data_IF_918524050335
#
_entry.id   IF_918524050335
#
_cell.length_a   1.000
_cell.length_b   1.000
_cell.length_c   1.000
_cell.angle_alpha   90.00
_cell.angle_beta   90.00
_cell.angle_gamma   90.00
#
_symmetry.space_group_name_H-M   'P 1'
#
loop_
_entity.id
_entity.type
_entity.pdbx_description
1 polymer ?
#
# COMPACT_ATOMS: atom_id res chain seq x y z
N UNK A 1 13.87 34.85 -10.46
CA UNK A 1 13.84 35.76 -11.03
C UNK A 1 13.86 36.80 -9.88
N UNK A 2 15.02 37.81 -9.96
CA UNK A 2 14.52 38.97 -8.95
C UNK A 2 13.32 40.28 -8.93
N UNK A 3 12.49 39.52 -10.19
CA UNK A 3 11.39 40.27 -9.94
C UNK A 3 10.13 39.63 -10.98
N UNK A 4 8.94 39.83 -11.13
CA UNK A 4 7.52 39.43 -11.29
C UNK A 4 7.99 39.55 -12.70
N UNK A 5 7.47 38.16 -13.61
CA UNK A 5 7.67 38.46 -14.65
C UNK A 5 6.12 39.12 -15.46
N UNK A 6 5.11 39.01 -14.85
CA UNK A 6 3.68 39.62 -15.53
C UNK A 6 3.35 38.90 -17.02
N UNK A 7 3.88 37.95 -17.38
CA UNK A 7 4.11 37.46 -18.84
C UNK A 7 4.86 38.32 -19.75
N UNK A 8 5.46 39.44 -19.27
CA UNK A 8 5.95 40.03 -20.48
C UNK A 8 6.95 39.89 -21.03
N UNK A 9 8.22 38.56 -20.50
CA UNK A 9 9.34 38.07 -20.95
C UNK A 9 8.86 36.22 -21.77
N UNK A 10 9.18 36.18 -22.42
CA UNK A 10 8.83 34.31 -22.72
C UNK A 10 10.54 34.07 -22.67
N UNK A 11 10.40 33.03 -22.14
CA UNK A 11 11.94 31.90 -22.21
C UNK A 11 11.78 30.46 -22.14
N UNK A 12 13.18 30.61 -23.32
CA UNK A 12 13.64 29.05 -24.00
C UNK A 12 14.17 28.33 -22.78
N UNK A 13 13.91 27.01 -23.07
CA UNK A 13 14.31 25.85 -22.05
C UNK A 13 15.09 24.83 -23.03
N UNK A 14 16.28 24.55 -23.14
CA UNK A 14 16.36 23.45 -23.60
C UNK A 14 16.91 22.69 -22.82
N UNK A 15 16.67 21.64 -22.67
CA UNK A 15 17.24 20.50 -21.79
C UNK A 15 17.86 19.24 -22.77
N UNK A 16 19.02 18.91 -22.25
CA UNK A 16 19.93 18.01 -22.89
C UNK A 16 20.44 16.88 -22.16
N UNK A 17 20.22 15.61 -22.44
CA UNK A 17 20.86 14.28 -22.12
C UNK A 17 22.18 14.30 -22.51
N UNK A 18 23.09 13.72 -21.49
CA UNK A 18 24.25 13.74 -21.73
C UNK A 18 25.00 12.11 -20.96
N UNK A 19 25.91 11.43 -21.90
CA UNK A 19 26.47 10.60 -21.47
C UNK A 19 27.60 10.79 -20.61
N UNK A 20 27.95 10.32 -19.08
CA UNK A 20 29.32 10.62 -18.78
C UNK A 20 30.64 10.41 -19.61
N UNK A 21 31.48 11.63 -19.83
CA UNK A 21 32.48 11.51 -20.62
C UNK A 21 32.33 11.97 -21.59
N UNK A 22 31.10 12.50 -22.68
CA UNK A 22 30.62 13.04 -23.47
C UNK A 22 30.10 14.21 -23.37
N UNK A 23 30.59 15.08 -24.31
CA UNK A 23 30.30 16.50 -24.42
C UNK A 23 29.59 16.91 -25.46
N UNK A 24 28.71 16.26 -26.25
CA UNK A 24 27.33 16.11 -27.08
C UNK A 24 26.44 15.46 -26.42
N UNK A 25 25.67 16.54 -26.46
CA UNK A 25 24.34 15.76 -26.67
C UNK A 25 23.70 14.50 -26.87
N UNK A 26 23.33 13.36 -26.62
CA UNK A 26 22.15 11.85 -26.85
C UNK A 26 21.13 12.47 -27.44
N UNK A 27 20.26 13.22 -26.39
CA UNK A 27 18.67 13.78 -26.83
C UNK A 27 18.58 15.56 -26.24
N UNK A 28 17.74 15.83 -27.07
CA UNK A 28 17.65 16.83 -26.29
C UNK A 28 15.72 17.64 -26.96
N UNK A 29 15.57 18.18 -25.67
CA UNK A 29 14.22 18.77 -25.56
C UNK A 29 14.34 20.24 -25.70
N UNK A 30 13.62 20.96 -26.40
CA UNK A 30 13.32 22.55 -26.40
C UNK A 30 11.81 23.20 -26.18
N UNK A 31 11.82 23.69 -25.36
CA UNK A 31 10.28 24.16 -25.09
C UNK A 31 10.22 25.84 -24.69
N UNK A 32 9.18 26.91 -24.87
CA UNK A 32 8.99 28.26 -24.25
C UNK A 32 8.05 28.16 -23.29
N UNK A 33 8.90 29.37 -22.59
CA UNK A 33 7.77 29.72 -21.69
C UNK A 33 7.58 30.96 -20.82
N UNK A 34 6.26 31.17 -20.70
CA UNK A 34 6.53 33.04 -20.23
C UNK A 34 5.75 32.18 -18.41
N UNK A 35 5.93 33.35 -17.54
CA UNK A 35 5.67 33.37 -15.82
C UNK A 35 5.03 34.31 -15.78
N UNK A 36 3.74 34.84 -14.86
CA UNK A 36 3.36 35.50 -14.11
C UNK A 36 4.08 36.02 -12.55
N UNK A 37 4.75 34.92 -12.20
CA UNK A 37 5.63 35.42 -10.94
C UNK A 37 6.98 35.11 -11.16
N UNK A 38 7.74 35.40 -10.28
CA UNK A 38 9.31 35.09 -10.19
C UNK A 38 10.02 34.15 -10.28
N UNK A 39 8.85 33.12 -9.92
CA UNK A 39 9.48 31.79 -10.66
C UNK A 39 9.27 31.11 -11.87
N UNK A 40 10.01 30.14 -12.67
CA UNK A 40 9.62 29.18 -13.85
C UNK A 40 9.89 28.28 -13.24
N UNK A 41 8.57 27.57 -13.07
CA UNK A 41 8.54 26.17 -12.93
C UNK A 41 8.36 25.30 -14.75
N UNK A 42 9.51 24.35 -14.85
CA UNK A 42 9.19 23.18 -16.10
C UNK A 42 9.12 21.96 -15.50
N UNK A 43 8.29 20.83 -16.34
CA UNK A 43 8.50 20.00 -16.51
C UNK A 43 8.17 19.10 -17.97
N UNK A 44 9.05 17.69 -18.16
CA UNK A 44 9.02 16.94 -18.87
C UNK A 44 7.39 15.77 -18.71
N UNK A 45 6.23 15.62 -19.27
CA UNK A 45 5.01 15.19 -18.83
C UNK A 45 4.92 14.50 -20.07
N UNK A 46 4.30 12.98 -19.71
CA UNK A 46 3.60 12.66 -20.52
C UNK A 46 1.81 13.17 -20.42
N UNK A 47 1.66 14.07 -21.34
CA UNK A 47 0.42 14.66 -21.29
C UNK A 47 -0.42 15.10 -20.24
N UNK A 48 -0.70 16.10 -19.94
CA UNK A 48 -1.77 16.73 -19.04
C UNK A 48 -1.75 17.88 -18.18
N UNK A 49 -0.28 18.17 -17.87
CA UNK A 49 -0.24 19.52 -17.31
C UNK A 49 -0.13 21.16 -17.99
N UNK A 50 -0.79 22.30 -17.91
CA UNK A 50 -0.88 23.24 -18.26
C UNK A 50 0.59 23.79 -18.18
N UNK A 51 1.71 23.06 -17.73
CA UNK A 51 2.56 23.07 -17.24
C UNK A 51 4.60 22.68 -17.47
N UNK A 52 3.73 21.69 -18.68
CA UNK A 52 5.04 20.81 -19.25
C UNK A 52 4.74 20.56 -20.61
N UNK A 53 5.61 19.59 -21.39
CA UNK A 53 5.60 19.51 -22.66
C UNK A 53 5.99 18.27 -22.78
N UNK A 54 4.86 17.37 -24.04
CA UNK A 54 4.72 16.25 -24.10
C UNK A 54 5.88 15.81 -25.23
N UNK A 55 7.20 15.83 -24.49
CA UNK A 55 8.38 15.39 -25.25
C UNK A 55 9.07 15.63 -23.75
N UNK A 56 9.83 14.22 -23.79
CA UNK A 56 10.78 13.54 -22.66
C UNK A 56 12.27 13.30 -23.18
N UNK A 57 13.59 13.08 -22.75
CA UNK A 57 14.52 12.79 -23.16
C UNK A 57 14.60 11.38 -23.24
N UNK A 58 14.88 10.51 -24.19
CA UNK A 58 15.23 9.45 -24.68
C UNK A 58 17.10 9.29 -24.47
N UNK A 59 17.19 8.43 -23.54
CA UNK A 59 18.81 7.39 -23.84
C UNK A 59 18.88 6.65 -24.63
N UNK A 60 19.15 6.85 -26.07
CA UNK A 60 19.08 5.79 -26.91
C UNK A 60 20.29 4.99 -27.65
N UNK A 61 21.22 5.78 -26.87
CA UNK A 61 22.70 5.15 -27.63
C UNK A 61 24.44 4.12 -26.35
N UNK A 62 24.46 4.61 -25.37
CA UNK A 62 24.54 3.43 -24.63
C UNK A 62 24.13 3.56 -22.77
N UNK A 63 23.98 2.08 -22.33
CA UNK A 63 23.97 2.29 -20.52
C UNK A 63 25.16 3.07 -20.03
N UNK A 64 25.36 3.32 -18.69
CA UNK A 64 26.02 3.73 -17.89
C UNK A 64 25.61 5.00 -17.24
N UNK A 65 26.68 5.72 -16.89
CA UNK A 65 26.32 7.18 -16.04
C UNK A 65 25.66 8.75 -17.14
N UNK A 66 24.65 9.36 -16.85
CA UNK A 66 24.37 9.87 -17.54
C UNK A 66 23.85 11.15 -16.47
N UNK A 67 23.74 12.57 -16.96
CA UNK A 67 22.96 13.71 -16.40
C UNK A 67 22.32 14.36 -17.29
N UNK A 68 21.42 15.29 -17.04
CA UNK A 68 20.44 16.19 -17.97
C UNK A 68 21.11 17.71 -17.26
N UNK A 69 21.09 18.27 -18.68
CA UNK A 69 21.86 19.90 -18.58
C UNK A 69 20.06 20.70 -19.35
N UNK A 70 19.85 21.86 -18.16
CA UNK A 70 18.91 22.62 -18.71
C UNK A 70 19.47 23.94 -18.46
N UNK A 71 19.11 24.58 -19.77
CA UNK A 71 19.51 25.68 -20.21
C UNK A 71 18.20 26.53 -20.22
N UNK A 72 18.33 28.01 -19.47
CA UNK A 72 16.91 29.04 -19.84
C UNK A 72 18.12 30.19 -20.74
N UNK A 73 16.87 30.33 -21.61
CA UNK A 73 17.55 31.64 -22.73
C UNK A 73 16.37 32.23 -22.75
N UNK A 74 16.54 33.86 -22.34
CA UNK A 74 15.42 35.02 -22.17
C UNK A 74 15.63 34.84 -23.87
N UNK A 75 14.31 35.10 -24.29
CA UNK A 75 14.31 34.93 -25.80
C UNK A 75 13.96 36.42 -26.90
N UNK A 76 14.09 37.57 -26.00
CA UNK A 76 13.82 38.81 -26.17
C UNK A 76 15.36 39.31 -26.95
N UNK A 77 16.59 38.69 -26.40
CA UNK A 77 17.81 39.04 -26.44
C UNK A 77 18.63 37.80 -26.92
N UNK A 78 18.22 36.72 -26.72
CA UNK A 78 18.87 35.06 -26.98
C UNK A 78 19.93 35.20 -26.19
N UNK A 79 19.46 35.80 -24.51
CA UNK A 79 20.53 35.27 -23.55
C UNK A 79 20.59 34.17 -22.88
N UNK A 80 21.50 33.32 -22.64
CA UNK A 80 21.57 31.94 -22.33
C UNK A 80 21.71 32.58 -20.30
N UNK A 81 20.60 32.59 -19.50
CA UNK A 81 20.64 33.30 -18.66
C UNK A 81 21.70 32.34 -17.07
N UNK A 82 21.22 30.72 -17.68
CA UNK A 82 21.93 29.95 -16.48
C UNK A 82 21.77 28.72 -17.32
N UNK A 83 21.98 27.48 -16.51
CA UNK A 83 22.55 26.13 -17.05
C UNK A 83 22.40 25.38 -15.33
N UNK A 84 21.38 25.06 -15.50
CA UNK A 84 21.13 23.62 -14.07
C UNK A 84 21.84 22.16 -14.74
N UNK A 85 21.95 21.62 -13.58
CA UNK A 85 22.37 19.87 -14.08
C UNK A 85 22.43 18.94 -13.01
N UNK A 86 21.62 18.24 -13.17
CA UNK A 86 21.07 17.04 -12.93
C UNK A 86 22.29 16.65 -11.46
N UNK A 87 21.81 15.46 -10.83
CA UNK A 87 22.65 14.47 -10.42
C UNK A 87 22.89 13.76 -11.71
N UNK A 88 24.53 12.61 -11.46
CA UNK A 88 24.22 11.32 -12.39
C UNK A 88 23.43 10.47 -11.80
N UNK A 89 23.09 9.83 -12.77
CA UNK A 89 22.35 8.83 -12.64
C UNK A 89 22.56 7.33 -13.70
N UNK A 90 22.27 6.33 -13.45
CA UNK A 90 22.30 5.18 -14.37
C UNK A 90 21.42 4.94 -15.06
N UNK A 91 21.86 5.00 -16.50
CA UNK A 91 20.73 4.25 -17.42
C UNK A 91 21.19 2.80 -17.60
N UNK A 92 20.82 1.94 -17.57
CA UNK A 92 20.67 0.27 -17.33
C UNK A 92 20.47 -0.27 -19.03
N UNK A 93 20.98 -1.37 -19.71
CA UNK A 93 20.79 -1.21 -20.49
C UNK A 93 20.57 -3.28 -20.29
N UNK A 94 19.60 -3.08 -19.59
CA UNK A 94 18.88 -4.49 -19.90
C UNK A 94 17.88 -4.86 -20.48
N UNK A 95 17.72 -6.72 -21.18
CA UNK A 95 16.61 -6.53 -22.33
C UNK A 95 15.37 -6.17 -21.39
N UNK A 96 14.40 -5.06 -21.57
CA UNK A 96 13.22 -5.39 -20.88
C UNK A 96 11.83 -4.96 -21.80
N UNK A 97 10.91 -5.02 -21.68
CA UNK A 97 10.26 -4.81 -22.82
C UNK A 97 9.14 -3.44 -22.33
N UNK A 98 9.71 -2.54 -21.84
CA UNK A 98 9.10 -1.52 -20.88
C UNK A 98 7.58 -1.45 -21.04
N UNK A 99 6.89 -2.75 -20.70
CA UNK A 99 5.69 -2.98 -20.51
C UNK A 99 5.49 -4.20 -19.11
N UNK A 100 6.49 -4.46 -18.51
CA UNK A 100 6.43 -5.57 -17.20
C UNK A 100 5.37 -5.23 -16.93
N UNK A 101 4.63 -6.07 -16.24
CA UNK A 101 3.38 -5.66 -15.66
C UNK A 101 3.17 -7.25 -14.22
N UNK A 102 3.00 -6.42 -12.76
CA UNK A 102 2.55 -7.38 -12.11
C UNK A 102 1.11 -7.51 -11.87
N UNK A 103 0.58 -8.65 -12.07
CA UNK A 103 -0.86 -8.81 -11.82
C UNK A 103 -1.02 -9.18 -10.45
N UNK A 104 -2.30 -8.58 -9.85
CA UNK A 104 -2.80 -8.24 -8.78
C UNK A 104 -2.82 -9.91 -8.21
N UNK A 105 -2.38 -9.56 -6.88
CA UNK A 105 -2.43 -10.84 -6.29
C UNK A 105 -3.54 -11.51 -5.36
N UNK A 106 -3.61 -12.88 -5.67
CA UNK A 106 -5.01 -13.47 -5.82
C UNK A 106 -4.71 -14.13 -4.29
N UNK A 107 -5.14 -14.31 -2.62
CA UNK A 107 -5.05 -14.48 -1.84
C UNK A 107 -6.07 -15.89 -1.47
N UNK A 108 -5.70 -16.63 -1.29
CA UNK A 108 -6.73 -17.88 -0.91
C UNK A 108 -7.35 -17.87 0.39
N UNK A 109 -7.53 -17.07 0.98
CA UNK A 109 -8.31 -16.51 1.90
C UNK A 109 -8.53 -15.12 2.18
N UNK A 110 -9.98 -14.70 3.20
CA UNK A 110 -9.24 -13.38 3.29
C UNK A 110 -8.98 -13.41 5.05
N UNK A 111 -9.19 -14.29 5.17
CA UNK A 111 -8.78 -15.21 6.94
C UNK A 111 -7.79 -15.57 7.32
N UNK A 112 -6.57 -15.33 7.81
CA UNK A 112 -5.71 -16.23 8.50
C UNK A 112 -5.56 -16.51 10.02
N UNK A 113 -5.67 -17.21 10.52
CA UNK A 113 -5.13 -17.69 12.04
C UNK A 113 -3.80 -16.98 12.38
N UNK A 114 -3.82 -16.91 13.53
CA UNK A 114 -2.41 -16.70 14.02
C UNK A 114 -1.27 -17.51 14.31
N UNK A 115 -0.11 -17.57 14.12
CA UNK A 115 0.93 -18.56 15.05
C UNK A 115 0.36 -18.62 16.13
N UNK A 116 0.43 -19.77 16.52
CA UNK A 116 0.50 -20.39 18.08
C UNK A 116 1.78 -21.11 18.95
N UNK A 117 1.69 -21.17 19.86
CA UNK A 117 2.91 -22.20 20.49
C UNK A 117 2.94 -22.93 20.29
N UNK A 118 2.12 -24.07 19.24
CA UNK A 118 1.85 -25.34 18.54
C UNK A 118 1.82 -25.30 17.01
N UNK A 119 1.91 -24.48 16.60
CA UNK A 119 1.56 -24.27 15.01
C UNK A 119 2.12 -22.75 14.20
N UNK A 120 2.91 -22.94 13.11
CA UNK A 120 3.40 -22.25 12.40
C UNK A 120 2.05 -21.19 11.50
N UNK A 121 1.91 -19.97 11.49
CA UNK A 121 0.87 -19.75 9.99
C UNK A 121 1.82 -19.22 9.40
N UNK A 122 1.34 -19.77 8.34
CA UNK A 122 2.34 -19.42 7.12
C UNK A 122 1.53 -18.88 5.79
N UNK A 123 1.28 -17.77 5.44
CA UNK A 123 0.22 -17.40 3.88
C UNK A 123 1.62 -17.55 2.87
N UNK A 124 0.71 -18.04 1.95
CA UNK A 124 1.63 -18.57 0.63
C UNK A 124 0.57 -17.99 -0.70
N UNK A 125 1.26 -17.41 -1.28
CA UNK A 125 0.52 -16.43 -2.26
C UNK A 125 1.10 -16.18 -3.61
N UNK A 126 0.66 -16.38 -4.65
CA UNK A 126 1.40 -16.44 -5.87
C UNK A 126 1.55 -15.33 -6.45
N UNK A 127 2.58 -14.51 -7.09
CA UNK A 127 2.70 -13.11 -8.02
C UNK A 127 2.78 -13.78 -9.23
N UNK A 128 2.12 -13.27 -10.12
CA UNK A 128 2.01 -13.46 -11.70
C UNK A 128 2.68 -12.29 -12.21
N UNK A 129 3.83 -12.19 -13.22
CA UNK A 129 4.25 -11.40 -13.74
C UNK A 129 4.30 -11.28 -15.12
N UNK A 130 4.23 -10.62 -15.88
CA UNK A 130 3.54 -11.12 -17.65
C UNK A 130 4.56 -9.69 -18.46
N UNK A 131 4.53 -9.69 -19.31
CA UNK A 131 5.02 -8.92 -20.50
C UNK A 131 6.82 -8.77 -20.71
N UNK A 132 7.23 -10.20 -19.44
CA UNK A 132 8.55 -10.34 -19.66
C UNK A 132 9.51 -10.56 -20.71
N UNK A 133 10.99 -9.62 -20.65
CA UNK A 133 12.17 -10.52 -21.44
C UNK A 133 12.62 -11.85 -20.33
N UNK A 134 12.45 -12.27 -21.98
CA UNK A 134 13.06 -13.91 -21.80
C UNK A 134 14.52 -13.47 -21.28
N UNK A 135 15.09 -14.30 -20.27
CA UNK A 135 16.48 -13.98 -19.66
C UNK A 135 16.89 -13.49 -18.90
N UNK A 136 16.24 -12.14 -18.77
CA UNK A 136 16.45 -11.35 -18.07
C UNK A 136 16.02 -11.15 -15.94
N UNK A 137 16.97 -10.54 -15.75
CA UNK A 137 16.98 -11.09 -14.25
C UNK A 137 16.24 -10.16 -13.34
N UNK A 138 14.98 -10.47 -12.96
CA UNK A 138 14.06 -9.63 -11.95
C UNK A 138 14.37 -9.89 -10.71
N UNK A 139 13.57 -8.69 -10.13
CA UNK A 139 13.41 -8.87 -8.19
C UNK A 139 11.98 -8.28 -8.37
N UNK A 140 11.48 -8.66 -7.04
CA UNK A 140 10.13 -8.25 -6.74
C UNK A 140 10.20 -8.35 -5.15
N UNK A 141 10.32 -6.95 -4.98
CA UNK A 141 10.54 -6.50 -3.59
C UNK A 141 9.01 -6.51 -3.11
N UNK A 142 8.57 -7.31 -1.57
CA UNK A 142 7.20 -7.16 -1.70
C UNK A 142 6.93 -6.64 0.46
N UNK A 143 5.90 -6.37 0.90
CA UNK A 143 5.68 -5.87 2.24
C UNK A 143 4.46 -6.08 2.53
N UNK A 144 3.94 -6.28 3.95
CA UNK A 144 3.42 -6.54 4.45
C UNK A 144 2.82 -5.24 5.08
N UNK A 145 1.21 -4.88 4.78
CA UNK A 145 0.97 -3.27 4.95
C UNK A 145 -0.55 -3.62 5.69
N UNK A 146 -0.72 -2.27 6.76
CA UNK A 146 -1.60 -2.05 7.61
C UNK A 146 -3.07 -1.66 6.25
N UNK A 147 -3.61 -2.22 6.34
CA UNK A 147 -5.16 -1.37 5.56
C UNK A 147 -5.48 0.08 6.18
N UNK A 148 -5.04 -0.10 7.18
CA UNK A 148 -5.36 1.78 7.93
C UNK A 148 -4.15 1.95 8.24
N UNK A 149 -4.06 3.33 8.90
CA UNK A 149 -2.87 3.76 9.74
C UNK A 149 -1.86 4.13 8.69
N UNK A 150 -0.55 3.87 9.40
CA UNK A 150 0.51 4.32 8.50
C UNK A 150 1.28 3.28 6.94
N UNK A 151 0.38 2.86 6.86
CA UNK A 151 0.22 2.00 5.63
C UNK A 151 1.56 0.56 5.54
N UNK A 152 2.73 0.35 5.44
CA UNK A 152 3.57 -0.14 5.67
C UNK A 152 4.34 -0.51 6.39
N UNK A 153 4.55 0.97 7.16
CA UNK A 153 5.44 0.83 8.19
C UNK A 153 4.48 0.48 9.85
N UNK A 154 4.39 -1.07 9.74
CA UNK A 154 4.06 -1.76 11.07
C UNK A 154 4.27 -1.44 12.06
N UNK A 155 5.90 -0.93 12.64
CA UNK A 155 6.21 -0.56 13.94
C UNK A 155 5.60 1.06 14.36
N UNK A 156 5.31 1.96 13.34
CA UNK A 156 4.93 3.20 13.04
C UNK A 156 3.39 3.56 14.73
N UNK A 157 2.80 2.74 14.08
CA UNK A 157 1.57 2.86 15.25
C UNK A 157 2.38 2.47 16.78
N UNK A 158 3.04 1.76 17.25
CA UNK A 158 3.68 2.01 18.42
C UNK A 158 4.53 2.93 19.06
N UNK A 159 4.30 3.85 17.97
CA UNK A 159 5.59 5.07 18.50
C UNK A 159 7.16 4.69 18.73
N UNK A 160 7.26 3.52 17.90
CA UNK A 160 8.60 2.59 17.99
C UNK A 160 9.41 3.50 16.61
N UNK A 161 9.24 4.33 15.64
CA UNK A 161 9.78 4.58 14.64
C UNK A 161 11.40 4.49 14.18
N UNK A 162 12.19 4.10 15.40
CA UNK A 162 13.35 3.69 15.10
C UNK A 162 13.67 2.54 15.01
N UNK A 163 12.74 1.78 14.94
CA UNK A 163 13.08 0.25 14.78
C UNK A 163 12.25 0.11 13.40
N UNK A 164 12.82 -1.23 12.75
CA UNK A 164 12.49 -1.35 11.98
C UNK A 164 11.60 -2.93 12.23
N UNK A 165 10.41 -2.71 10.98
CA UNK A 165 9.31 -4.07 10.97
C UNK A 165 9.96 -5.45 11.20
N UNK A 166 9.27 -6.40 11.49
CA UNK A 166 9.45 -7.82 11.29
C UNK A 166 10.29 -7.94 10.56
N UNK A 167 11.32 -8.96 10.61
CA UNK A 167 12.33 -9.32 9.13
C UNK A 167 11.12 -10.07 8.62
N UNK A 168 10.21 -10.74 8.80
CA UNK A 168 9.75 -11.45 8.18
C UNK A 168 8.48 -10.66 7.66
N UNK A 169 8.22 -9.45 7.78
CA UNK A 169 6.69 -8.44 7.01
C UNK A 169 7.41 -7.90 5.64
N UNK A 170 8.81 -8.14 4.94
CA UNK A 170 9.34 -7.92 4.36
C UNK A 170 10.42 -8.95 3.50
N UNK A 171 10.20 -8.34 2.29
CA UNK A 171 11.37 -9.95 1.41
C UNK A 171 11.58 -9.48 -0.01
N UNK A 172 12.25 -10.05 -0.74
CA UNK A 172 12.93 -9.67 -2.05
C UNK A 172 12.92 -11.30 -2.88
N UNK A 173 12.51 -11.89 -3.58
CA UNK A 173 12.79 -12.67 -4.57
C UNK A 173 13.14 -12.27 -6.08
N UNK A 174 14.35 -13.03 -6.18
CA UNK A 174 14.97 -12.78 -7.14
C UNK A 174 14.92 -13.86 -8.01
N UNK A 175 14.80 -13.66 -9.55
CA UNK A 175 14.28 -15.10 -10.37
C UNK A 175 14.66 -14.33 -11.85
N UNK A 176 15.43 -15.30 -12.79
CA UNK A 176 15.31 -14.97 -14.41
C UNK A 176 14.29 -15.43 -15.02
N UNK A 177 13.86 -14.80 -15.75
CA UNK A 177 12.61 -15.06 -16.75
C UNK A 177 12.80 -16.28 -17.46
N UNK A 178 12.11 -17.01 -17.69
CA UNK A 178 12.39 -18.43 -18.89
C UNK A 178 11.07 -18.35 -19.69
N UNK A 179 10.05 -17.47 -19.52
CA UNK A 179 8.93 -16.99 -20.69
C UNK A 179 8.64 -15.68 -20.18
N UNK A 180 7.90 -15.44 -21.19
CA UNK A 180 7.73 -14.10 -20.99
C UNK A 180 6.09 -13.48 -20.23
N UNK A 181 5.43 -14.88 -19.25
CA UNK A 181 4.58 -14.75 -18.03
C UNK A 181 5.47 -15.94 -16.84
N UNK A 182 5.18 -15.51 -15.73
CA UNK A 182 5.84 -16.78 -15.02
C UNK A 182 5.21 -15.89 -13.67
N UNK A 183 4.94 -17.57 -12.90
CA UNK A 183 4.66 -16.74 -11.57
C UNK A 183 5.36 -17.16 -10.53
N UNK A 184 5.57 -16.13 -9.50
CA UNK A 184 6.80 -16.67 -8.58
C UNK A 184 5.51 -16.82 -7.14
N UNK A 185 5.80 -17.77 -6.10
CA UNK A 185 5.43 -18.26 -4.97
C UNK A 185 6.49 -17.36 -4.17
N UNK A 186 5.09 -16.75 -3.41
CA UNK A 186 6.22 -16.16 -1.57
C UNK A 186 5.25 -17.00 -0.71
N UNK A 187 5.98 -17.12 0.25
CA UNK A 187 6.15 -17.59 1.90
C UNK A 187 5.95 -16.64 2.82
N UNK A 188 4.86 -15.83 3.58
CA UNK A 188 5.00 -14.90 4.47
C UNK A 188 4.77 -16.18 5.92
N UNK A 189 5.67 -15.76 6.77
CA UNK A 189 5.72 -16.43 8.03
C UNK A 189 5.46 -15.42 9.13
N UNK A 190 4.17 -15.94 9.87
CA UNK A 190 3.61 -15.43 10.42
C UNK A 190 4.58 -14.80 12.05
N UNK A 191 4.98 -13.44 11.98
CA UNK A 191 6.02 -13.24 13.01
C UNK A 191 5.52 -13.32 14.73
N UNK A 192 4.61 -13.58 14.56
CA UNK A 192 3.76 -13.73 16.25
C UNK A 192 3.31 -12.87 16.55
N UNK A 193 2.31 -12.59 18.00
CA UNK A 193 1.85 -11.79 18.60
C UNK A 193 2.45 -11.01 18.90
N UNK A 194 2.26 -8.95 18.72
CA UNK A 194 2.69 -8.08 18.87
C UNK A 194 3.06 -8.01 20.66
N UNK A 195 4.60 -8.17 21.02
CA UNK A 195 5.48 -8.40 22.59
C UNK A 195 6.10 -7.02 22.57
N UNK A 196 6.07 -6.13 23.94
CA UNK A 196 7.50 -5.22 24.14
C UNK A 196 8.54 -6.36 24.87
N UNK A 197 9.39 -6.46 24.27
CA UNK A 197 10.53 -7.35 24.84
C UNK A 197 11.71 -6.49 25.60
N UNK A 198 11.62 -6.66 26.98
CA UNK A 198 12.13 -5.69 27.57
C UNK A 198 14.03 -6.26 27.91
N UNK A 199 14.66 -5.88 26.98
CA UNK A 199 16.35 -5.55 27.60
C UNK A 199 16.26 -6.29 28.75
N UNK A 200 16.97 -7.40 28.67
CA UNK A 200 17.57 -8.45 30.19
C UNK A 200 18.68 -7.59 31.06
N UNK A 201 19.38 -6.83 29.84
CA UNK A 201 20.55 -5.98 30.88
C UNK A 201 20.39 -4.45 31.46
N UNK A 202 19.12 -4.17 30.41
CA UNK A 202 18.47 -2.77 30.88
C UNK A 202 17.54 -2.26 31.09
N UNK A 203 16.76 -2.40 32.06
CA UNK A 203 15.73 -2.26 32.44
C UNK A 203 14.79 -0.74 31.83
N UNK A 204 15.09 -0.18 31.12
CA UNK A 204 15.02 0.89 30.50
C UNK A 204 14.99 1.16 29.09
N UNK A 205 15.68 -0.44 28.35
CA UNK A 205 15.53 -0.40 27.24
C UNK A 205 14.52 -1.48 26.76
N UNK A 206 14.25 -1.78 25.83
CA UNK A 206 13.26 -3.20 24.94
C UNK A 206 13.10 -2.49 23.59
N UNK A 207 12.20 -3.33 22.85
CA UNK A 207 12.02 -3.40 21.40
C UNK A 207 10.56 -4.53 21.29
N UNK A 208 10.31 -3.97 20.16
CA UNK A 208 8.31 -4.35 20.31
C UNK A 208 9.11 -5.90 19.03
N UNK A 209 8.52 -6.82 19.30
CA UNK A 209 8.39 -8.18 17.97
C UNK A 209 7.01 -8.83 17.72
N UNK A 210 6.85 -9.12 16.66
CA UNK A 210 5.46 -9.65 16.54
C UNK A 210 4.55 -8.39 15.75
N UNK A 211 3.93 -8.84 14.99
CA UNK A 211 2.63 -7.44 14.80
C UNK A 211 0.69 -8.32 15.53
N UNK A 212 0.56 -7.13 15.46
CA UNK A 212 -1.02 -6.84 15.87
C UNK A 212 -1.93 -8.25 15.29
N UNK A 213 -3.07 -8.13 15.48
CA UNK A 213 -3.98 -8.68 15.20
C UNK A 213 -4.95 -7.39 14.33
N UNK A 214 -4.81 -7.87 12.94
CA UNK A 214 -5.33 -6.50 12.09
C UNK A 214 -6.09 -7.37 10.42
N UNK A 215 -6.11 -5.59 9.90
CA UNK A 215 -6.56 -6.13 8.66
C UNK A 215 -5.20 -5.41 7.64
N UNK A 216 -5.06 -6.40 6.86
CA UNK A 216 -3.46 -5.95 6.46
C UNK A 216 -3.76 -6.42 4.48
N UNK A 217 -2.49 -5.63 4.12
CA UNK A 217 -2.32 -6.10 2.24
C UNK A 217 -0.83 -6.55 2.19
N UNK A 218 -1.09 -6.84 1.13
CA UNK A 218 0.80 -7.18 0.83
C UNK A 218 1.18 -6.52 -0.92
N UNK A 219 1.86 -5.48 0.04
CA UNK A 219 2.37 -4.67 -2.10
C UNK A 219 3.57 -5.53 -2.37
N UNK A 220 3.60 -5.76 -3.58
CA UNK A 220 4.80 -5.89 -4.17
C UNK A 220 5.24 -4.91 -5.58
N UNK A 221 6.89 -4.79 -5.88
CA UNK A 221 7.11 -3.79 -6.54
C UNK A 221 8.14 -4.50 -7.05
N UNK A 222 7.76 -4.34 -8.24
CA UNK A 222 8.63 -5.31 -10.03
C UNK A 222 10.10 -4.66 -10.24
N UNK A 223 11.04 -4.83 -9.80
CA UNK A 223 12.27 -4.04 -10.51
C UNK A 223 13.00 -5.02 -11.22
N UNK A 224 14.33 -4.08 -12.20
CA UNK A 224 15.36 -4.74 -12.64
C UNK A 224 16.64 -3.78 -12.39
N UNK A 225 17.39 -4.17 -12.26
CA UNK A 225 18.96 -3.77 -11.45
C UNK A 225 18.70 -2.76 -10.49
N UNK A 226 17.78 -2.45 -9.69
CA UNK A 226 16.86 -1.48 -9.04
C UNK A 226 16.27 -0.47 -9.20
N UNK A 227 15.85 -0.18 -10.68
CA UNK A 227 14.92 0.07 -12.03
C UNK A 227 13.45 0.08 -11.49
N UNK A 228 12.45 0.59 -11.06
CA UNK A 228 11.29 0.32 -10.74
C UNK A 228 10.49 0.15 -12.04
N UNK A 229 9.37 -0.76 -12.35
CA UNK A 229 9.02 -1.23 -13.57
C UNK A 229 7.55 -1.14 -13.20
N UNK A 230 6.97 -2.00 -12.44
CA UNK A 230 5.73 -1.52 -11.65
C UNK A 230 5.26 -2.54 -10.60
N UNK A 231 4.36 -1.99 -9.46
CA UNK A 231 4.03 -2.38 -8.47
C UNK A 231 2.22 -3.37 -8.56
N UNK A 232 1.85 -3.59 -7.63
CA UNK A 232 0.32 -4.28 -7.31
C UNK A 232 0.25 -4.52 -5.59
N UNK A 233 -0.62 -4.47 -5.19
CA UNK A 233 -1.34 -5.04 -4.45
C UNK A 233 -1.92 -5.91 -4.18
N UNK A 234 -1.95 -6.98 -2.74
CA UNK A 234 -3.06 -7.84 -2.55
C UNK A 234 -4.36 -7.51 -2.55
N UNK A 235 -5.50 -8.46 -2.29
CA UNK A 235 -6.40 -7.95 -1.79
C UNK A 235 -6.29 -7.86 -0.54
N UNK A 236 -7.32 -7.45 0.28
CA UNK A 236 -6.78 -7.36 1.68
C UNK A 236 -8.07 -8.38 2.68
N UNK A 237 -7.16 -8.72 3.89
CA UNK A 237 -7.37 -10.00 4.51
C UNK A 237 -7.19 -9.70 5.72
N UNK A 238 -7.85 -10.69 6.90
CA UNK A 238 -7.62 -10.33 7.94
C UNK A 238 -6.37 -11.40 8.75
N UNK A 239 -5.92 -10.57 9.47
CA UNK A 239 -4.70 -12.09 10.46
C UNK A 239 -5.04 -11.70 12.14
N UNK A 240 -5.66 -12.92 12.06
CA UNK A 240 -5.46 -12.97 13.78
C UNK A 240 -7.27 -12.74 13.65
N UNK A 241 -7.66 -12.22 14.88
CA UNK A 241 -8.84 -11.49 15.36
C UNK A 241 -9.07 -12.39 16.02
N UNK A 242 -10.07 -11.15 17.41
CA UNK A 242 -11.08 -12.31 18.56
C UNK A 242 -11.64 -11.10 19.18
N UNK A 243 -13.00 -11.87 19.39
CA UNK A 243 -14.13 -10.77 20.44
C UNK A 243 -13.23 -10.54 22.03
N UNK A 244 -13.57 -9.54 22.39
CA UNK A 244 -12.87 -8.42 23.52
C UNK A 244 -14.23 -9.04 24.60
N UNK A 245 -14.73 -9.52 24.87
CA UNK A 245 -16.01 -10.19 26.22
C UNK A 245 -15.76 -8.98 27.03
N UNK A 246 -14.71 -8.37 27.39
CA UNK A 246 -15.01 -7.07 28.76
C UNK A 246 -16.01 -5.90 27.86
N UNK A 247 -15.70 -5.68 26.63
CA UNK A 247 -15.92 -4.43 26.13
C UNK A 247 -17.82 -4.53 25.14
N UNK A 248 -17.98 -5.94 24.88
CA UNK A 248 -19.12 -6.51 24.44
C UNK A 248 -19.99 -7.00 25.68
N UNK A 249 -21.16 -6.92 24.72
CA UNK A 249 -22.22 -6.61 25.54
C UNK A 249 -23.89 -6.84 25.04
N UNK A 250 -24.90 -7.28 25.84
CA UNK A 250 -26.31 -7.08 24.77
C UNK A 250 -26.86 -6.02 26.15
N UNK A 251 -27.32 -5.16 25.48
CA UNK A 251 -28.31 -4.02 26.14
C UNK A 251 -29.46 -4.36 26.94
N UNK A 252 -29.61 -3.76 28.14
CA UNK A 252 -30.82 -4.00 28.93
C UNK A 252 -32.03 -4.34 27.89
N UNK A 253 -32.64 -5.48 28.58
CA UNK A 253 -34.02 -5.91 27.50
C UNK A 253 -34.97 -5.47 28.80
N UNK A 254 -36.19 -4.91 28.85
CA UNK A 254 -36.84 -4.58 29.70
C UNK A 254 -38.09 -5.94 29.87
N UNK A 255 -38.83 -6.16 30.70
CA UNK A 255 -39.77 -7.21 30.87
C UNK A 255 -40.90 -7.06 29.83
N UNK A 256 -41.13 -8.27 29.17
CA UNK A 256 -41.94 -8.08 28.40
C UNK A 256 -43.05 -9.41 28.26
N UNK A 257 -44.35 -9.04 27.55
CA UNK A 257 -45.64 -9.72 28.30
C UNK A 257 -45.39 -11.81 26.91
N UNK A 258 -46.13 -12.38 27.40
CA UNK A 258 -46.08 -13.72 27.27
C UNK A 258 -46.83 -13.57 25.39
N UNK A 259 -46.10 -14.23 24.24
CA UNK A 259 -46.06 -14.06 22.99
C UNK A 259 -46.38 -12.52 22.66
N UNK A 260 -45.61 -11.45 23.08
CA UNK A 260 -44.98 -10.48 22.60
C UNK A 260 -43.38 -10.90 21.96
N UNK A 261 -43.10 -10.21 20.75
CA UNK A 261 -41.50 -9.87 20.31
C UNK A 261 -41.31 -9.06 21.10
N UNK A 262 -39.71 -10.04 21.26
CA UNK A 262 -38.75 -9.48 21.83
C UNK A 262 -37.59 -9.24 20.82
N UNK A 263 -37.07 -8.03 21.27
CA UNK A 263 -35.91 -7.34 20.19
C UNK A 263 -34.51 -7.10 21.41
N UNK A 264 -33.40 -7.48 20.89
CA UNK A 264 -32.40 -7.58 21.50
C UNK A 264 -30.83 -6.17 20.37
N UNK A 265 -30.97 -5.78 21.53
CA UNK A 265 -29.62 -4.79 20.65
C UNK A 265 -28.13 -5.25 21.72
N UNK A 266 -26.99 -5.08 21.10
CA UNK A 266 -25.73 -5.43 21.40
C UNK A 266 -24.84 -4.80 20.35
N UNK A 267 -23.64 -5.08 20.76
CA UNK A 267 -22.12 -4.98 20.21
C UNK A 267 -21.41 -6.22 20.68
N UNK A 268 -20.65 -6.76 19.69
CA UNK A 268 -19.25 -7.37 19.90
C UNK A 268 -18.18 -6.50 19.66
N UNK A 269 -17.22 -6.26 20.62
CA UNK A 269 -15.86 -5.34 20.47
C UNK A 269 -14.95 -6.43 19.83
N UNK A 270 -13.87 -6.12 18.75
CA UNK A 270 -13.09 -7.24 18.15
C UNK A 270 -11.81 -6.81 18.61
N UNK A 271 -10.80 -7.42 19.12
CA UNK A 271 -9.22 -6.74 18.75
C UNK A 271 -8.85 -6.63 17.90
N UNK A 272 -9.58 -5.76 16.66
CA UNK A 272 -8.98 -5.46 15.63
C UNK A 272 -9.76 -4.46 14.71
N UNK A 273 -9.65 -3.66 14.00
CA UNK A 273 -10.01 -2.84 12.71
C UNK A 273 -10.71 -4.05 11.43
N UNK A 274 -12.04 -3.81 11.24
CA UNK A 274 -12.00 -5.20 10.13
C UNK A 274 -12.24 -4.79 8.62
N UNK A 275 -12.62 -3.04 8.60
CA UNK A 275 -12.55 -2.73 7.23
C UNK A 275 -13.88 -2.92 6.01
N UNK A 276 -14.72 -3.79 6.83
CA UNK A 276 -15.67 -4.43 5.75
C UNK A 276 -14.90 -5.75 5.03
N UNK A 277 -13.79 -6.18 5.65
CA UNK A 277 -13.53 -7.81 4.85
C UNK A 277 -13.83 -8.57 5.09
N UNK A 278 -14.16 -9.02 6.95
CA UNK A 278 -15.21 -9.78 6.86
C UNK A 278 -16.71 -9.30 7.12
N UNK A 279 -17.49 -10.58 6.99
CA UNK A 279 -18.63 -10.99 6.99
C UNK A 279 -19.03 -11.80 8.04
N UNK A 280 -19.83 -11.31 9.78
CA UNK A 280 -20.08 -12.28 10.81
C UNK A 280 -21.32 -12.55 10.72
N UNK A 281 -21.27 -13.83 10.78
CA UNK A 281 -23.03 -14.73 11.60
C UNK A 281 -23.00 -14.18 13.22
N UNK A 282 -24.44 -14.00 13.23
CA UNK A 282 -24.55 -14.10 14.44
C UNK A 282 -25.87 -14.39 14.43
N UNK A 283 -26.44 -15.85 15.92
CA UNK A 283 -26.84 -16.19 16.14
C UNK A 283 -28.18 -15.67 17.80
N UNK A 284 -28.68 -15.29 17.76
CA UNK A 284 -29.36 -14.83 18.82
C UNK A 284 -30.45 -15.74 19.78
N UNK A 285 -30.40 -16.85 20.86
CA UNK A 285 -31.00 -17.94 21.50
C UNK A 285 -31.78 -17.42 22.40
N UNK A 286 -33.05 -17.50 22.69
CA UNK A 286 -33.69 -17.22 23.87
C UNK A 286 -33.46 -18.56 24.36
N UNK A 287 -33.43 -18.83 25.35
CA UNK A 287 -33.53 -19.67 27.01
C UNK A 287 -34.70 -19.29 27.64
N UNK A 288 -35.20 -20.40 28.15
CA UNK A 288 -36.20 -20.67 29.57
C UNK A 288 -35.24 -20.91 30.79
N UNK A 289 -35.47 -20.26 31.92
CA UNK A 289 -35.27 -20.61 33.03
C UNK A 289 -34.55 -21.85 33.17
N UNK A 290 -33.50 -22.90 33.72
CA UNK A 290 -33.16 -24.27 33.88
C UNK A 290 -33.29 -25.30 32.40
N UNK A 291 -33.66 -24.34 31.34
CA UNK A 291 -33.58 -25.30 30.22
C UNK A 291 -32.12 -24.89 29.22
N UNK A 292 -31.72 -26.50 28.68
CA UNK A 292 -30.45 -25.66 27.86
C UNK A 292 -30.67 -26.04 26.44
N UNK A 293 -31.50 -25.77 26.03
CA UNK A 293 -32.17 -25.70 24.57
C UNK A 293 -32.61 -24.70 24.36
N UNK A 294 -32.34 -23.51 23.08
CA UNK A 294 -33.44 -22.51 22.96
C UNK A 294 -34.55 -22.63 22.53
N UNK A 295 -35.78 -22.13 22.87
CA UNK A 295 -37.31 -21.91 22.56
C UNK A 295 -37.51 -21.28 21.43
N UNK A 296 -36.47 -20.67 21.43
CA UNK A 296 -36.54 -19.25 19.89
C UNK A 296 -35.08 -19.21 19.30
N UNK A 297 -35.23 -18.95 18.04
CA UNK A 297 -34.05 -18.48 17.56
C UNK A 297 -33.88 -17.03 16.46
N UNK A 298 -32.95 -16.46 16.21
CA UNK A 298 -32.55 -16.00 15.38
C UNK A 298 -31.09 -15.63 14.48
N UNK A 299 -31.17 -15.96 13.66
CA UNK A 299 -29.67 -16.04 12.82
C UNK A 299 -29.67 -14.46 11.47
N UNK A 300 -28.62 -13.63 11.81
CA UNK A 300 -28.88 -13.00 10.99
C UNK A 300 -26.89 -12.81 10.58
N UNK A 301 -26.43 -11.55 9.33
CA UNK A 301 -25.04 -11.62 9.34
C UNK A 301 -24.78 -10.19 9.17
N UNK A 302 -23.93 -9.60 9.65
CA UNK A 302 -23.17 -7.87 9.69
C UNK A 302 -21.77 -8.09 9.65
N UNK A 303 -21.40 -7.11 8.87
CA UNK A 303 -20.11 -6.32 8.76
C UNK A 303 -19.94 -5.34 9.51
N UNK A 304 -18.42 -4.77 10.19
CA UNK A 304 -18.33 -3.68 10.08
C UNK A 304 -16.76 -3.14 9.67
N UNK A 305 -17.18 -1.98 9.80
CA UNK A 305 -15.81 -1.14 8.99
C UNK A 305 -14.35 -1.31 10.71
N UNK A 306 -15.24 -0.94 11.57
CA UNK A 306 -14.16 -0.43 12.87
C UNK A 306 -14.31 -2.03 13.79
N UNK A 307 -13.76 -1.71 14.62
CA UNK A 307 -13.92 -2.93 15.77
C UNK A 307 -14.43 -3.31 16.67
N UNK A 308 -16.03 -2.59 16.09
CA UNK A 308 -17.53 -2.86 17.16
C UNK A 308 -18.40 -3.39 15.97
N UNK A 309 -18.86 -4.68 16.12
CA UNK A 309 -19.90 -5.10 15.55
C UNK A 309 -21.34 -4.85 16.44
N UNK A 310 -21.78 -3.92 15.99
CA UNK A 310 -23.34 -3.75 16.52
C UNK A 310 -24.71 -4.32 15.58
N UNK A 311 -25.53 -4.84 16.55
CA UNK A 311 -26.04 -5.91 16.13
C UNK A 311 -27.92 -5.47 16.56
N UNK A 312 -28.95 -5.66 15.95
CA UNK A 312 -29.96 -5.68 16.47
C UNK A 312 -30.76 -7.04 15.62
N UNK A 313 -32.22 -7.13 16.67
CA UNK A 313 -32.92 -7.99 16.07
C UNK A 313 -34.32 -7.69 15.22
N UNK A 314 -34.32 -6.30 15.41
CA UNK A 314 -35.23 -5.74 14.77
C UNK A 314 -35.83 -6.14 13.15
N UNK A 315 -37.41 -6.80 13.22
CA UNK A 315 -37.83 -7.05 11.82
C UNK A 315 -37.23 -6.64 10.69
N UNK A 316 -37.48 -7.25 9.60
CA UNK A 316 -37.48 -7.21 8.30
C UNK A 316 -37.74 -5.74 7.90
N UNK A 317 -38.56 -4.87 8.65
CA UNK A 317 -39.19 -4.03 7.76
C UNK A 317 -38.33 -2.52 8.41
N UNK A 318 -37.56 -2.25 8.91
CA UNK A 318 -36.66 -1.07 9.37
C UNK A 318 -35.68 -1.09 8.59
N UNK A 319 -35.69 -1.72 7.40
CA UNK A 319 -34.24 -1.37 6.31
C UNK A 319 -34.02 0.29 6.51
N UNK A 320 -34.75 1.60 6.82
CA UNK A 320 -34.55 2.86 6.86
C UNK A 320 -35.27 3.65 7.83
N UNK A 321 -33.97 3.72 8.62
CA UNK A 321 -33.69 4.82 9.44
C UNK A 321 -31.51 4.70 9.68
N UNK A 322 -31.29 5.03 8.43
CA UNK A 322 -30.06 5.51 8.71
C UNK A 322 -30.16 7.13 9.33
N UNK A 323 -29.33 6.95 10.72
CA UNK A 323 -28.52 8.37 10.88
C UNK A 323 -27.49 7.63 11.79
#
# INVERSE_FOLDING_TARGET
>A
MDYYNYNILTYGFTCELFEDGVSSPVDSVTFQRSSYYDTIGFNTVSANDNQGVSEGLMPIAASGTHHVECTLTRLADNYDMHTIVSNDFQIIDETVTGNEELIPIDLASTYFDRASTSSTSQISFDISVENMYVGTTYNIDWELCYVGGEGCYLYAMVDDQDSGDPSESEGQETFTATSSSQTVTIVFDDPGDLEYVQDPNDPNLGSYTGIENASYYFNAVLNVQGVYLHDNESERFVLGGMVEPQYSQIYEISNHLKNTEIFVEGRFWMDYYNYNILTYGFTCELFEDGVSSPVDSVTFQRSSYYDTLHFNTVGANDQYRGI
#
